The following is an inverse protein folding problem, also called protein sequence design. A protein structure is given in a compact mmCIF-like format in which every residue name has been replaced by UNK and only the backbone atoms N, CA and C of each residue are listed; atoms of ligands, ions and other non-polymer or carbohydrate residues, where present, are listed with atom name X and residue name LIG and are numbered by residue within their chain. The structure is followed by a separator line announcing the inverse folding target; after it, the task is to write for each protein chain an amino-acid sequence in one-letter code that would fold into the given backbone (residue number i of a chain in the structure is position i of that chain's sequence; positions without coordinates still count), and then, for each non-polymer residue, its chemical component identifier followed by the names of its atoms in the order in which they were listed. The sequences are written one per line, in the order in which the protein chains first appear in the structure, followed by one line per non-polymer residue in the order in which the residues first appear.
data_IF_617874186457
#
_entry.id   IF_617874186457
#
_cell.length_a   1.000
_cell.length_b   1.000
_cell.length_c   1.000
_cell.angle_alpha   90.00
_cell.angle_beta   90.00
_cell.angle_gamma   90.00
#
_symmetry.space_group_name_H-M   'P 1'
#
loop_
_entity.id
_entity.type
_entity.pdbx_description
1 polymer ?
#
# COMPACT_ATOMS: atom_id res chain seq x y z
N UNK A 1 7.54 -7.25 -5.94
CA UNK A 1 5.86 -7.94 -6.19
C UNK A 1 5.51 -6.43 -6.58
N UNK A 2 4.18 -6.44 -7.30
CA UNK A 2 3.57 -5.12 -7.75
C UNK A 2 2.05 -5.94 -7.19
N UNK A 3 1.23 -4.59 -6.75
CA UNK A 3 -0.22 -4.89 -6.19
C UNK A 3 -0.65 -3.69 -5.48
N UNK A 4 -2.20 -3.66 -5.59
CA UNK A 4 -2.70 -2.98 -4.86
C UNK A 4 -2.83 -3.53 -3.12
N UNK A 5 -2.31 -4.37 -2.93
CA UNK A 5 -2.57 -4.91 -1.60
C UNK A 5 -3.73 -4.93 -0.52
N UNK A 6 -4.48 -5.03 -1.58
CA UNK A 6 -6.05 -4.98 -0.99
C UNK A 6 -6.43 -6.04 -0.07
N UNK A 7 -6.15 -7.04 -0.89
CA UNK A 7 -6.27 -8.50 0.45
C UNK A 7 -5.72 -8.09 1.84
N UNK A 8 -6.07 -9.02 2.64
CA UNK A 8 -5.99 -9.22 4.10
C UNK A 8 -3.99 -9.42 4.16
N UNK A 9 -3.62 -8.56 4.64
CA UNK A 9 -1.95 -9.28 5.51
C UNK A 9 -1.46 -10.42 5.36
N UNK A 10 -2.64 -10.94 6.13
CA UNK A 10 -2.45 -12.34 6.50
C UNK A 10 -1.95 -13.44 5.54
N UNK A 11 -2.34 -12.70 4.26
CA UNK A 11 -2.91 -13.87 2.67
C UNK A 11 -1.11 -13.65 2.28
N UNK A 12 -0.80 -12.90 2.25
CA UNK A 12 0.38 -12.68 1.43
C UNK A 12 1.54 -11.81 2.19
N UNK A 13 1.96 -11.50 3.38
CA UNK A 13 2.53 -11.33 4.46
C UNK A 13 4.09 -12.57 4.75
N UNK A 14 3.28 -13.59 4.79
CA UNK A 14 4.50 -14.77 5.11
C UNK A 14 5.24 -15.01 3.56
N UNK A 15 4.16 -15.69 2.55
CA UNK A 15 5.21 -15.48 0.79
C UNK A 15 6.22 -14.44 1.19
N UNK A 16 5.53 -13.41 1.39
CA UNK A 16 6.60 -12.13 1.40
C UNK A 16 7.97 -12.23 1.92
N UNK A 17 7.99 -12.12 3.19
CA UNK A 17 9.00 -12.67 4.15
C UNK A 17 9.55 -13.79 4.12
N UNK A 18 9.07 -14.93 3.26
CA UNK A 18 9.97 -16.19 2.35
C UNK A 18 10.69 -15.49 1.27
N UNK A 19 10.34 -14.79 0.57
CA UNK A 19 11.08 -13.68 -0.61
C UNK A 19 12.27 -13.33 0.18
N UNK A 20 11.99 -11.99 0.74
CA UNK A 20 12.74 -11.11 1.46
C UNK A 20 14.18 -12.15 2.46
N UNK A 21 14.00 -13.16 2.77
CA UNK A 21 14.99 -13.80 3.19
C UNK A 21 16.20 -14.39 2.20
N UNK A 22 15.81 -14.47 1.23
CA UNK A 22 16.71 -15.31 0.41
C UNK A 22 17.18 -13.89 -1.37
N UNK A 23 15.81 -13.07 -1.08
CA UNK A 23 16.40 -11.98 -2.23
C UNK A 23 16.24 -10.63 -1.71
N UNK A 24 16.66 -9.24 -2.46
CA UNK A 24 16.43 -7.80 -1.86
C UNK A 24 14.89 -8.00 -2.89
N UNK A 25 13.82 -7.82 -1.73
CA UNK A 25 12.73 -7.51 -2.34
C UNK A 25 12.45 -6.11 -1.95
N UNK A 26 11.31 -5.91 -3.11
CA UNK A 26 10.56 -4.21 -3.02
C UNK A 26 9.42 -4.62 -3.62
N UNK A 27 8.18 -4.00 -2.45
CA UNK A 27 7.13 -4.23 -2.57
C UNK A 27 6.67 -2.96 -2.83
N UNK A 28 5.67 -3.22 -4.16
CA UNK A 28 5.03 -1.76 -4.75
C UNK A 28 3.84 -1.88 -4.55
N UNK A 29 3.64 -0.83 -4.15
CA UNK A 29 2.16 -0.50 -3.81
C UNK A 29 1.55 0.62 -4.50
N UNK A 30 0.20 0.00 -5.49
CA UNK A 30 -0.22 0.98 -6.78
C UNK A 30 -1.50 1.08 -5.87
N UNK A 31 -1.49 2.74 -5.76
CA UNK A 31 -3.14 2.79 -4.77
C UNK A 31 -3.81 4.26 -5.76
N UNK A 32 -4.74 3.82 -6.28
CA UNK A 32 -5.99 4.94 -6.94
C UNK A 32 -6.36 5.86 -5.65
N UNK A 33 -6.19 7.10 -5.67
CA UNK A 33 -6.33 8.23 -4.35
C UNK A 33 -8.37 8.07 -4.62
N UNK A 34 -8.93 7.41 -5.53
CA UNK A 34 -10.55 7.28 -5.35
C UNK A 34 -10.74 6.20 -4.53
N UNK A 35 -9.83 5.44 -4.49
CA UNK A 35 -10.07 4.59 -3.39
C UNK A 35 -9.97 4.57 -1.79
N UNK A 36 -9.22 5.92 -1.26
CA UNK A 36 -8.65 6.38 -0.46
C UNK A 36 -10.10 6.95 0.41
N UNK A 37 -11.23 7.52 -0.10
CA UNK A 37 -11.96 9.16 -0.21
C UNK A 37 -12.98 8.17 -0.91
N UNK A 38 -14.49 8.63 -0.25
CA UNK A 38 -15.70 8.55 -0.84
C UNK A 38 -15.76 9.43 -1.42
N UNK A 39 -16.43 9.81 -2.35
CA UNK A 39 -16.57 11.24 -2.91
C UNK A 39 -18.29 10.97 -2.86
N UNK A 40 -19.02 12.13 -2.27
CA UNK A 40 -20.35 12.51 -1.92
C UNK A 40 -21.25 12.76 -3.90
N UNK A 41 -21.65 11.79 -4.34
CA UNK A 41 -22.48 11.11 -5.12
C UNK A 41 -23.79 10.30 -5.11
N UNK A 42 -24.44 10.95 -3.54
CA UNK A 42 -25.47 10.36 -3.60
C UNK A 42 -26.17 8.78 -3.05
N UNK A 43 -26.43 8.22 -3.72
CA UNK A 43 -27.18 6.96 -3.16
C UNK A 43 -25.72 5.88 -4.51
N UNK A 44 -24.83 5.14 -3.66
CA UNK A 44 -23.95 4.08 -4.35
C UNK A 44 -24.47 2.64 -4.35
N UNK A 45 -24.04 1.92 -5.39
CA UNK A 45 -24.38 0.88 -5.33
C UNK A 45 -22.87 -0.26 -5.30
N UNK A 46 -22.43 -0.68 -4.25
CA UNK A 46 -21.40 -1.11 -4.01
C UNK A 46 -21.54 -2.94 -4.02
N UNK A 47 -20.50 -3.41 -5.50
CA UNK A 47 -20.67 -5.10 -5.24
C UNK A 47 -19.03 -5.66 -4.73
N UNK A 48 -19.64 -6.40 -3.87
CA UNK A 48 -18.68 -7.15 -3.39
C UNK A 48 -18.05 -8.03 -4.02
N UNK A 49 -16.36 -8.27 -4.50
CA UNK A 49 -15.94 -9.59 -5.32
C UNK A 49 -16.22 -10.55 -5.40
N UNK A 50 -15.81 -10.14 -3.43
CA UNK A 50 -15.49 -11.66 -3.00
C UNK A 50 -16.62 -12.84 -3.20
N UNK A 51 -18.26 -12.23 -2.31
CA UNK A 51 -19.31 -13.12 -2.62
C UNK A 51 -20.22 -12.63 -3.97
N UNK A 52 -20.35 -11.32 -4.64
CA UNK A 52 -20.79 -11.27 -5.63
C UNK A 52 -22.63 -10.13 -4.90
N UNK A 53 -22.18 -10.05 -3.91
CA UNK A 53 -23.53 -9.18 -3.08
C UNK A 53 -23.34 -7.95 -3.18
N UNK A 54 -24.63 -6.95 -3.58
CA UNK A 54 -24.43 -5.66 -4.03
C UNK A 54 -24.79 -5.30 -2.51
N UNK A 55 -24.32 -3.66 -2.42
CA UNK A 55 -24.87 -2.89 -1.47
C UNK A 55 -25.21 -1.77 -1.92
N UNK A 56 -26.15 -0.96 -1.39
CA UNK A 56 -26.22 0.51 -1.54
C UNK A 56 -25.50 1.28 -0.41
N UNK A 57 -25.00 2.26 -0.77
CA UNK A 57 -24.33 3.20 0.16
C UNK A 57 -24.70 4.35 0.14
N UNK A 58 -24.72 5.26 1.14
CA UNK A 58 -26.00 6.63 1.35
C UNK A 58 -24.23 7.70 1.08
N UNK A 59 -23.59 7.81 0.27
CA UNK A 59 -22.20 8.46 0.12
C UNK A 59 -22.68 9.98 0.60
N UNK A 60 -23.90 10.86 0.81
CA UNK A 60 -23.66 11.94 0.99
C UNK A 60 -23.67 12.12 2.59
N UNK A 61 -23.42 10.95 2.91
CA UNK A 61 -23.51 10.81 4.53
C UNK A 61 -22.03 11.46 4.94
N UNK A 62 -21.79 12.17 5.92
CA UNK A 62 -20.53 12.88 5.84
C UNK A 62 -19.74 11.58 6.95
N UNK A 63 -20.54 10.96 8.17
CA UNK A 63 -20.02 10.41 8.94
C UNK A 63 -19.79 9.00 8.46
N UNK A 64 -20.17 8.46 7.07
CA UNK A 64 -20.08 7.58 6.53
C UNK A 64 -18.75 7.50 5.36
N UNK A 65 -18.63 9.06 5.15
CA UNK A 65 -16.82 9.02 4.44
C UNK A 65 -16.57 8.78 5.30
N UNK A 66 -16.12 9.38 6.28
CA UNK A 66 -15.57 9.59 7.52
C UNK A 66 -14.90 8.13 7.93
N UNK A 67 -15.62 7.35 8.19
CA UNK A 67 -15.40 5.93 8.45
C UNK A 67 -14.67 5.51 7.18
N UNK A 68 -14.88 5.52 5.80
CA UNK A 68 -14.43 5.03 5.01
C UNK A 68 -12.98 5.39 4.48
N UNK A 69 -13.09 6.73 4.99
CA UNK A 69 -11.33 6.95 4.94
C UNK A 69 -10.61 6.53 6.34
N UNK A 70 -11.40 6.46 7.49
CA UNK A 70 -10.24 5.95 8.37
C UNK A 70 -10.14 4.63 8.31
N UNK A 71 -10.73 3.92 7.81
CA UNK A 71 -10.36 2.49 7.81
C UNK A 71 -9.60 1.89 6.36
N UNK A 72 -9.52 3.32 5.38
CA UNK A 72 -8.68 3.15 4.24
C UNK A 72 -7.11 3.55 5.18
N UNK A 73 -7.05 4.18 5.65
CA UNK A 73 -5.76 4.86 6.56
C UNK A 73 -5.77 3.47 7.34
N UNK A 74 -6.34 2.90 7.97
CA UNK A 74 -5.81 1.95 8.99
C UNK A 74 -5.41 0.84 8.11
N UNK A 75 -6.39 0.30 7.20
CA UNK A 75 -5.58 -0.38 6.18
C UNK A 75 -4.08 -0.03 4.93
N UNK A 76 -3.73 0.75 5.12
CA UNK A 76 -2.69 1.35 4.32
C UNK A 76 -1.79 1.27 5.41
N UNK A 77 -1.80 1.62 6.92
CA UNK A 77 -0.84 1.61 7.85
C UNK A 77 -0.89 -0.07 8.26
N UNK A 78 -1.61 -0.73 7.98
CA UNK A 78 -1.27 -2.07 8.28
C UNK A 78 -0.64 -2.71 7.22
N UNK A 79 -0.70 -2.52 5.84
CA UNK A 79 -0.03 -2.71 4.76
C UNK A 79 1.20 -2.26 5.04
N UNK A 80 1.30 -1.15 5.05
CA UNK A 80 2.64 -0.59 5.31
C UNK A 80 3.82 -1.62 6.27
N UNK A 81 3.05 -1.74 7.18
CA UNK A 81 3.96 -2.59 8.73
C UNK A 81 4.23 -3.82 8.45
N UNK A 82 2.87 -4.43 7.58
CA UNK A 82 3.44 -5.83 7.07
C UNK A 82 4.57 -6.39 6.12
N UNK A 83 4.59 -5.11 5.47
CA UNK A 83 5.89 -5.25 3.88
C UNK A 83 7.09 -4.86 5.15
N UNK A 84 7.24 -4.14 6.31
CA UNK A 84 8.32 -3.60 6.74
C UNK A 84 8.76 -5.04 7.44
N UNK A 85 7.74 -5.18 8.12
CA UNK A 85 8.05 -6.47 9.16
C UNK A 85 8.26 -8.21 8.42
N UNK A 86 7.89 -7.55 6.58
CA UNK A 86 8.76 -8.77 5.51
C UNK A 86 9.89 -9.24 5.63
N UNK A 87 10.70 -7.26 5.83
CA UNK A 87 11.84 -7.11 5.60
C UNK A 87 12.01 -6.92 3.89
N UNK A 88 11.17 -6.41 3.21
CA UNK A 88 11.00 -6.08 1.51
C UNK A 88 10.85 -4.27 1.91
N UNK A 89 11.42 -3.74 1.25
CA UNK A 89 11.60 -2.14 0.67
C UNK A 89 9.83 -2.20 -0.04
N UNK A 90 9.66 -0.62 0.97
CA UNK A 90 8.28 -0.76 0.44
C UNK A 90 8.03 0.92 -0.56
N UNK A 91 7.65 0.76 -1.33
CA UNK A 91 7.42 1.68 -2.65
C UNK A 91 6.32 2.13 -2.77
N UNK A 92 5.33 3.15 -2.89
CA UNK A 92 4.39 3.53 -2.75
C UNK A 92 3.85 4.45 -4.11
N UNK A 93 3.48 4.02 -5.15
CA UNK A 93 2.92 4.75 -6.39
C UNK A 93 1.37 5.62 -6.35
N UNK A 94 0.97 6.66 -6.88
CA UNK A 94 -0.18 6.93 -6.95
C UNK A 94 -0.35 7.12 -8.06
N UNK A 95 -1.64 6.89 -8.65
CA UNK A 95 -2.43 6.57 -10.07
C UNK A 95 -2.80 8.16 -10.60
N UNK A 96 -2.79 9.53 -9.34
CA UNK A 96 -3.09 10.63 -9.79
C UNK A 96 -1.58 11.73 -10.32
N UNK A 97 -0.25 11.23 -9.97
CA UNK A 97 0.63 11.93 -10.04
C UNK A 97 1.81 11.34 -10.96
N UNK A 98 2.85 11.94 -10.90
CA UNK A 98 4.47 11.50 -11.83
C UNK A 98 4.48 10.35 -10.87
N UNK A 99 3.99 8.98 -11.35
CA UNK A 99 4.62 7.84 -10.48
C UNK A 99 6.02 7.52 -11.02
N UNK A 100 6.87 7.89 -11.89
CA UNK A 100 7.66 7.79 -12.83
C UNK A 100 9.03 8.73 -11.83
N UNK A 101 8.69 9.75 -11.41
CA UNK A 101 9.24 10.29 -10.48
C UNK A 101 9.62 9.91 -9.15
N UNK A 102 8.49 9.49 -8.79
CA UNK A 102 8.51 8.40 -6.83
C UNK A 102 9.02 7.29 -7.43
N UNK A 103 9.15 6.81 -8.42
CA UNK A 103 10.60 5.19 -8.73
C UNK A 103 11.82 5.79 -9.00
N UNK A 104 12.12 6.96 -9.58
CA UNK A 104 13.67 7.61 -9.01
C UNK A 104 13.97 7.69 -7.78
N UNK A 105 13.19 8.75 -7.60
CA UNK A 105 13.10 9.30 -5.75
C UNK A 105 14.10 7.77 -5.20
N UNK A 106 12.62 6.92 -5.08
CA UNK A 106 13.15 5.72 -4.01
C UNK A 106 14.30 4.92 -4.93
N UNK A 107 14.71 4.98 -5.93
CA UNK A 107 15.49 3.85 -6.19
C UNK A 107 17.29 5.05 -5.84
N UNK A 108 17.24 6.35 -5.71
CA UNK A 108 18.33 7.29 -5.30
C UNK A 108 18.24 6.92 -3.79
N UNK A 109 17.36 7.37 -3.10
CA UNK A 109 17.29 7.03 -1.60
C UNK A 109 17.29 5.63 -1.32
N UNK A 110 17.42 4.37 -1.93
CA UNK A 110 17.59 3.36 -1.51
C UNK A 110 19.11 3.23 -2.03
N UNK A 111 19.53 3.94 -3.04
CA UNK A 111 21.47 3.86 -2.47
C UNK A 111 22.00 4.29 -1.43
N UNK A 112 21.11 5.72 -1.50
CA UNK A 112 21.89 6.11 -0.76
C UNK A 112 21.88 5.53 0.89
N UNK A 113 20.93 4.71 1.17
CA UNK A 113 21.11 3.81 2.24
C UNK A 113 21.92 2.70 2.18
N UNK A 114 21.90 2.01 1.02
CA UNK A 114 22.67 0.61 0.87
C UNK A 114 24.18 0.99 1.19
N UNK A 115 24.71 2.24 0.56
CA UNK A 115 26.00 2.96 0.76
C UNK A 115 26.50 2.86 2.38
N UNK A 116 25.34 3.65 2.78
CA UNK A 116 25.31 4.23 4.57
C UNK A 116 25.83 2.81 5.15
N UNK A 117 24.84 2.07 4.58
CA UNK A 117 25.54 0.57 5.80
C UNK A 117 26.09 0.44 5.48
N UNK A 118 27.20 0.16 4.25
CA UNK A 118 28.11 -0.75 3.81
C UNK A 118 29.38 0.43 5.00
N UNK A 119 29.23 1.53 4.64
CA UNK A 119 30.50 2.83 4.97
C UNK A 119 30.36 2.33 6.57
N UNK A 120 29.06 1.88 7.35
CA UNK A 120 28.90 1.88 8.70
C UNK A 120 29.62 0.54 9.16
N UNK A 121 29.57 -0.64 8.04
CA UNK A 121 29.91 -1.86 8.85
C UNK A 121 31.63 -2.20 8.49
N UNK A 122 32.05 -0.94 7.41
CA UNK A 122 33.22 -0.93 7.13
C UNK A 122 34.06 -0.24 8.45
N UNK A 123 33.52 0.82 9.37
CA UNK A 123 34.22 1.41 9.97
C UNK A 123 34.54 0.76 11.28
N UNK A 124 34.28 -0.55 11.65
CA UNK A 124 34.06 -1.07 13.01
C UNK A 124 35.26 -2.13 12.77
#
# INVERSE_FOLDING_TARGET
MVSDFLADPDTWAQPLRRLSTRHTTIAVEVIDPRELSLSDVGLLTVVDPASGRTREVPTASRKLRARYEEAAAEQRAATAAAITAAGADHLVLRTDRDWLMDVVRFVVDRRARVHARRAGMGAR
#
